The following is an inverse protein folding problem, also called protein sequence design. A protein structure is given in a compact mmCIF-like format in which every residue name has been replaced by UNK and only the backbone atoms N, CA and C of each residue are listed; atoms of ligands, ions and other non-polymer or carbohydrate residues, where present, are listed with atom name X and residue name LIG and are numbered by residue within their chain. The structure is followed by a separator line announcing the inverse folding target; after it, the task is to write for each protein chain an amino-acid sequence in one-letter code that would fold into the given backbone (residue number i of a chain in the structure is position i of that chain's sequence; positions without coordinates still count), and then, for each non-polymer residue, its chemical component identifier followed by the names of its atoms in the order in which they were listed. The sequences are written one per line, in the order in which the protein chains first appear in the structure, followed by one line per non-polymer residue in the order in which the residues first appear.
data_IF_295020670236
#
_entry.id   IF_295020670236
#
_cell.length_a   1.000
_cell.length_b   1.000
_cell.length_c   1.000
_cell.angle_alpha   90.00
_cell.angle_beta   90.00
_cell.angle_gamma   90.00
#
_symmetry.space_group_name_H-M   'P 1'
#
loop_
_entity.id
_entity.type
_entity.pdbx_description
1 polymer ?
#
# COMPACT_ATOMS: atom_id res chain seq x y z
N UNK A 1 2.60 -0.64 -22.22
CA UNK A 1 3.29 -1.55 -20.63
C UNK A 1 3.62 -0.76 -19.92
N UNK A 2 3.06 -0.92 -18.43
CA UNK A 2 3.44 -0.32 -17.41
C UNK A 2 4.81 -0.45 -16.89
N UNK A 3 5.32 0.46 -15.81
CA UNK A 3 6.60 0.40 -15.07
C UNK A 3 6.52 1.53 -14.01
N UNK A 4 7.18 0.65 -12.98
CA UNK A 4 7.76 1.62 -11.71
C UNK A 4 9.26 2.21 -11.91
N UNK A 5 9.35 3.18 -12.34
CA UNK A 5 10.22 4.10 -12.76
C UNK A 5 11.25 3.45 -11.37
N UNK A 6 10.84 4.55 -9.93
CA UNK A 6 11.36 4.90 -8.99
C UNK A 6 9.98 4.43 -8.01
N UNK A 7 10.88 3.97 -6.91
CA UNK A 7 9.41 3.52 -5.82
C UNK A 7 10.62 3.92 -4.21
N UNK A 8 9.78 4.93 -3.76
CA UNK A 8 10.46 5.50 -2.25
C UNK A 8 9.50 5.55 -1.41
N UNK A 9 9.78 5.21 -0.10
CA UNK A 9 9.52 5.64 1.15
C UNK A 9 9.94 6.44 2.55
N UNK A 10 9.37 6.88 3.23
CA UNK A 10 9.44 7.58 4.29
C UNK A 10 8.62 7.30 5.62
N UNK A 11 9.99 6.61 6.34
CA UNK A 11 9.14 5.49 7.44
C UNK A 11 9.72 6.64 9.01
N UNK A 12 8.92 7.21 8.97
CA UNK A 12 9.03 8.05 10.08
C UNK A 12 9.83 7.22 11.55
N UNK A 13 9.30 7.93 12.63
CA UNK A 13 10.18 7.02 14.06
C UNK A 13 9.01 6.15 14.50
N UNK A 14 10.03 5.19 14.56
CA UNK A 14 9.05 3.88 15.48
C UNK A 14 8.72 4.27 16.89
N UNK A 15 7.77 3.71 17.03
CA UNK A 15 7.09 3.86 18.73
C UNK A 15 6.64 2.36 19.07
N UNK A 16 7.36 1.94 20.49
CA UNK A 16 6.74 0.82 21.08
C UNK A 16 5.39 0.45 21.13
N UNK A 17 4.15 -0.05 20.79
CA UNK A 17 2.82 -0.60 20.83
C UNK A 17 2.14 -0.58 22.47
N UNK A 18 3.43 -0.68 23.17
CA UNK A 18 2.73 -0.60 24.47
C UNK A 18 2.66 0.82 25.32
N UNK A 19 3.31 1.46 24.30
CA UNK A 19 3.35 3.38 24.98
C UNK A 19 2.22 3.96 23.88
N UNK A 20 1.77 2.82 23.32
CA UNK A 20 0.13 3.52 22.91
C UNK A 20 -0.40 2.58 23.59
N UNK A 21 -0.55 2.18 24.53
CA UNK A 21 -1.70 1.18 24.95
C UNK A 21 -2.92 2.03 25.71
N UNK A 22 -2.42 3.14 26.88
CA UNK A 22 -3.42 4.03 26.87
C UNK A 22 -4.52 4.63 25.82
N UNK A 23 -3.46 5.27 24.75
CA UNK A 23 -4.07 6.05 23.81
C UNK A 23 -5.16 5.02 22.97
N UNK A 24 -4.79 4.08 22.52
CA UNK A 24 -5.43 2.98 22.05
C UNK A 24 -6.60 2.34 22.74
N UNK A 25 -6.37 2.43 23.53
CA UNK A 25 -7.39 1.32 24.56
C UNK A 25 -7.43 -0.03 24.83
N UNK A 26 -5.89 -0.24 24.72
CA UNK A 26 -5.99 -2.05 24.40
C UNK A 26 -5.78 -2.55 26.31
N UNK A 27 -6.37 -3.69 25.96
CA UNK A 27 -6.33 -4.51 27.19
C UNK A 27 -4.73 -5.12 27.14
N UNK A 28 -4.65 -5.31 28.40
CA UNK A 28 -3.29 -6.46 28.73
C UNK A 28 -3.49 -7.69 27.62
N UNK A 29 -4.46 -8.49 27.29
CA UNK A 29 -4.40 -9.48 26.31
C UNK A 29 -4.50 -9.18 25.28
N UNK A 30 -4.97 -7.99 24.67
CA UNK A 30 -5.11 -7.57 23.17
C UNK A 30 -3.82 -7.59 22.57
N UNK A 31 -2.68 -6.76 23.53
CA UNK A 31 -1.24 -6.00 23.26
C UNK A 31 -0.36 -7.13 23.51
N UNK A 32 -0.90 -8.17 24.32
CA UNK A 32 0.54 -9.62 24.40
C UNK A 32 -0.18 -10.05 23.38
N UNK A 33 -1.46 -10.20 22.82
CA UNK A 33 -1.59 -10.72 21.39
C UNK A 33 -1.01 -10.09 20.54
N UNK A 34 -0.99 -9.12 19.86
CA UNK A 34 -0.42 -8.20 18.94
C UNK A 34 0.95 -8.48 18.95
N UNK A 35 1.56 -8.37 20.45
CA UNK A 35 3.01 -8.58 19.56
C UNK A 35 3.54 -10.29 19.79
N UNK A 36 2.99 -11.10 20.30
CA UNK A 36 3.35 -12.70 20.31
C UNK A 36 2.76 -13.35 19.46
N UNK A 37 1.78 -13.07 18.97
CA UNK A 37 1.01 -13.99 17.61
C UNK A 37 1.34 -13.14 16.31
N UNK A 38 1.00 -11.90 16.33
CA UNK A 38 0.89 -10.77 15.27
C UNK A 38 2.22 -10.15 14.86
N UNK A 39 2.80 -10.28 15.95
CA UNK A 39 4.78 -9.94 15.51
C UNK A 39 4.51 -8.44 15.43
N UNK A 40 3.96 -7.54 15.99
CA UNK A 40 3.63 -6.14 15.96
C UNK A 40 4.23 -6.04 17.20
N UNK A 41 5.64 -4.63 17.04
CA UNK A 41 6.17 -4.28 18.29
C UNK A 41 6.32 -2.87 18.35
N UNK A 42 5.88 -2.60 17.35
CA UNK A 42 6.69 -1.08 16.90
C UNK A 42 5.94 -0.81 15.72
N UNK A 43 5.52 0.70 15.66
CA UNK A 43 4.20 1.03 14.55
C UNK A 43 5.21 2.84 14.29
N UNK A 44 5.02 2.93 13.05
CA UNK A 44 5.54 4.31 13.05
C UNK A 44 4.74 5.41 13.24
N UNK A 45 4.54 6.73 13.49
CA UNK A 45 4.34 8.08 13.93
C UNK A 45 5.08 9.12 13.29
N UNK A 46 4.15 9.95 13.47
CA UNK A 46 5.04 11.17 12.74
C UNK A 46 4.26 12.41 13.84
N UNK A 47 5.02 12.90 14.11
CA UNK A 47 4.57 14.64 14.39
C UNK A 47 4.57 15.53 13.19
N UNK A 48 5.01 15.37 12.20
CA UNK A 48 4.65 15.77 10.71
C UNK A 48 3.09 16.14 10.00
N UNK A 49 2.95 17.19 9.45
CA UNK A 49 1.84 17.21 8.28
C UNK A 49 1.41 15.76 7.75
N UNK A 50 0.46 15.72 7.03
CA UNK A 50 0.33 14.92 6.10
C UNK A 50 1.42 15.40 4.63
N UNK A 51 1.30 16.59 4.23
CA UNK A 51 2.15 17.21 3.34
C UNK A 51 3.33 16.74 3.74
N UNK A 52 3.79 17.13 4.68
CA UNK A 52 5.53 16.97 4.74
C UNK A 52 6.13 15.36 5.05
N UNK A 53 5.09 14.60 5.15
CA UNK A 53 5.23 12.91 5.39
C UNK A 53 5.58 12.35 3.89
N UNK A 54 4.40 13.25 2.56
CA UNK A 54 4.54 13.00 1.09
C UNK A 54 5.55 13.39 0.67
N UNK A 55 5.76 14.98 0.98
CA UNK A 55 6.99 15.34 0.65
C UNK A 55 8.26 14.69 0.99
N UNK A 56 8.30 13.79 2.30
CA UNK A 56 9.75 13.40 2.48
C UNK A 56 9.86 12.11 1.74
N UNK A 57 8.57 11.40 1.44
CA UNK A 57 8.62 10.21 0.53
C UNK A 57 9.22 10.70 -0.92
N UNK A 58 8.57 11.74 -1.62
CA UNK A 58 8.91 11.93 -2.79
C UNK A 58 10.34 12.76 -3.13
N UNK A 59 10.54 13.42 -2.17
CA UNK A 59 12.11 14.03 -2.50
C UNK A 59 13.31 12.70 -2.12
N UNK A 60 12.89 11.59 -1.81
CA UNK A 60 13.72 10.28 -2.09
C UNK A 60 13.59 10.16 -3.82
N UNK A 61 12.65 10.22 -4.36
CA UNK A 61 12.45 9.39 -5.82
C UNK A 61 14.01 10.87 -6.23
N UNK A 62 15.18 10.00 -6.48
CA UNK A 62 15.94 10.83 -7.31
C UNK A 62 15.63 11.09 -8.73
N UNK A 63 14.95 9.93 -9.43
CA UNK A 63 14.32 10.07 -10.63
C UNK A 63 13.23 10.64 -10.76
N UNK A 64 12.83 11.92 -9.90
CA UNK A 64 12.08 12.57 -10.41
C UNK A 64 12.71 13.93 -10.75
N UNK A 65 14.13 14.51 -10.08
CA UNK A 65 14.97 15.36 -10.28
C UNK A 65 14.81 15.84 -11.50
N UNK A 66 14.29 16.96 -11.70
CA UNK A 66 14.66 17.25 -13.04
C UNK A 66 13.36 16.92 -14.02
N UNK A 67 12.91 15.90 -13.92
CA UNK A 67 11.80 15.16 -14.60
C UNK A 67 10.25 15.99 -14.31
N UNK A 68 9.88 17.10 -13.54
CA UNK A 68 8.61 17.72 -13.08
C UNK A 68 8.02 18.21 -14.09
N UNK A 69 7.97 18.54 -15.37
CA UNK A 69 7.57 19.20 -16.25
C UNK A 69 7.38 18.19 -17.01
N UNK A 70 7.62 16.25 -16.98
CA UNK A 70 6.59 15.07 -17.87
C UNK A 70 5.86 14.96 -16.47
N UNK A 71 5.64 15.01 -15.44
CA UNK A 71 4.82 14.86 -14.74
C UNK A 71 3.57 15.12 -15.04
N UNK A 72 2.31 14.08 -15.61
CA UNK A 72 1.10 14.76 -16.14
C UNK A 72 0.25 14.38 -15.25
N UNK A 73 -0.17 13.78 -14.19
CA UNK A 73 -0.84 12.46 -12.97
C UNK A 73 -0.22 13.18 -11.64
N UNK A 74 -0.41 13.72 -10.72
CA UNK A 74 0.13 13.91 -9.45
C UNK A 74 -1.50 13.00 -8.74
N UNK A 75 -1.33 11.76 -8.32
CA UNK A 75 -2.71 10.65 -7.59
C UNK A 75 -1.94 10.60 -6.33
N UNK A 76 -3.10 10.77 -5.71
CA UNK A 76 -2.92 10.53 -3.77
C UNK A 76 -3.99 9.25 -3.91
N UNK A 77 -3.28 8.60 -3.49
CA UNK A 77 -4.42 7.13 -3.06
C UNK A 77 -4.25 7.29 -1.84
N UNK A 78 -5.46 7.04 -1.47
CA UNK A 78 -5.92 7.11 0.23
C UNK A 78 -6.68 5.65 0.57
N UNK A 79 -6.97 5.43 1.93
CA UNK A 79 -7.74 4.40 2.49
C UNK A 79 -8.88 5.57 3.11
N UNK A 80 -8.91 6.48 3.49
CA UNK A 80 -9.99 7.36 4.16
C UNK A 80 -10.77 8.35 3.43
N UNK A 81 -11.35 9.01 2.43
CA UNK A 81 -11.99 9.68 1.89
C UNK A 81 -11.87 11.28 2.72
N UNK A 82 -12.54 11.26 4.15
CA UNK A 82 -11.88 13.24 4.88
C UNK A 82 -11.04 12.83 6.05
N UNK A 83 -9.69 12.52 5.99
CA UNK A 83 -9.03 11.77 6.92
C UNK A 83 -8.37 13.95 7.35
N UNK A 84 -8.68 14.64 6.48
CA UNK A 84 -7.99 15.91 6.49
C UNK A 84 -9.00 16.72 6.78
N UNK A 85 -8.74 17.76 7.69
CA UNK A 85 -9.68 18.74 8.13
C UNK A 85 -10.07 19.54 7.10
N UNK A 86 -11.28 20.03 6.66
CA UNK A 86 -11.80 20.94 5.99
C UNK A 86 -11.13 22.53 6.27
N UNK A 87 -10.95 23.17 5.99
CA UNK A 87 -10.55 23.66 4.19
C UNK A 87 -9.13 23.09 3.60
N UNK A 88 -7.98 22.36 4.82
CA UNK A 88 -7.02 22.19 4.28
C UNK A 88 -6.63 21.00 2.93
N UNK A 89 -6.12 21.33 2.10
CA UNK A 89 -6.02 20.28 1.18
C UNK A 89 -4.46 20.11 1.26
N UNK A 90 -3.71 19.24 1.59
CA UNK A 90 -2.69 18.88 1.45
C UNK A 90 -1.81 18.71 -0.05
N UNK A 91 -2.26 17.88 -0.77
CA UNK A 91 -2.05 17.80 -1.94
C UNK A 91 -1.71 19.27 -2.80
N UNK A 92 -2.35 20.19 -2.63
CA UNK A 92 -2.22 21.70 -3.30
C UNK A 92 -0.50 21.54 -2.89
N UNK A 93 -0.37 21.88 -1.88
CA UNK A 93 0.96 22.31 -0.63
C UNK A 93 2.43 21.29 -1.69
N UNK A 94 1.63 20.09 -1.82
CA UNK A 94 2.62 18.47 -2.27
C UNK A 94 3.06 19.19 -3.65
N UNK A 95 2.25 19.54 -4.41
CA UNK A 95 1.91 19.94 -6.30
C UNK A 95 2.97 21.04 -5.99
N UNK A 96 2.97 22.03 -5.24
CA UNK A 96 3.48 23.75 -5.42
C UNK A 96 4.92 23.37 -4.93
N UNK A 97 4.93 22.42 -3.67
CA UNK A 97 6.39 22.36 -3.43
C UNK A 97 7.31 21.48 -4.39
N UNK A 98 6.85 20.78 -4.77
CA UNK A 98 7.53 19.87 -5.75
C UNK A 98 7.21 20.37 -7.59
N UNK A 99 7.31 21.54 -7.58
CA UNK A 99 6.94 22.21 -8.62
C UNK A 99 6.46 21.57 -9.93
N UNK A 100 4.87 20.85 -9.32
CA UNK A 100 3.85 20.37 -10.35
C UNK A 100 3.00 20.74 -10.89
N UNK A 101 3.05 22.12 -10.62
CA UNK A 101 2.07 22.92 -11.30
C UNK A 101 1.22 22.79 -12.52
N UNK A 102 1.38 22.20 -13.30
CA UNK A 102 1.22 21.34 -14.85
C UNK A 102 0.70 19.93 -14.95
N UNK A 103 0.77 19.40 -13.65
CA UNK A 103 -0.10 18.17 -13.42
C UNK A 103 -1.69 18.16 -13.18
N UNK A 104 -2.70 17.16 -13.27
CA UNK A 104 -3.73 16.99 -13.04
C UNK A 104 -3.59 15.97 -11.58
N UNK A 105 -4.39 16.87 -11.08
CA UNK A 105 -4.31 16.59 -9.53
C UNK A 105 -5.36 15.70 -9.43
N UNK A 106 -5.66 14.37 -8.75
CA UNK A 106 -6.68 13.78 -8.24
C UNK A 106 -6.64 12.84 -7.10
N UNK A 107 -7.85 12.80 -6.28
CA UNK A 107 -7.39 11.35 -5.15
C UNK A 107 -7.93 10.39 -5.66
N UNK A 108 -7.63 8.59 -5.10
CA UNK A 108 -8.60 7.24 -5.14
C UNK A 108 -8.95 7.31 -3.94
N UNK A 109 -10.24 6.74 -3.89
CA UNK A 109 -10.01 6.11 -2.02
C UNK A 109 -10.87 5.06 -2.04
N UNK A 110 -11.83 4.60 -2.72
CA UNK A 110 -12.77 3.71 -2.94
C UNK A 110 -12.42 2.10 -3.20
N UNK A 111 -11.22 2.02 -3.05
CA UNK A 111 -10.74 0.55 -2.90
C UNK A 111 -9.57 0.59 -1.32
N UNK A 112 -9.95 1.37 -0.65
CA UNK A 112 -9.31 1.55 0.88
C UNK A 112 -7.76 1.18 0.78
N UNK A 113 -7.33 0.37 1.78
CA UNK A 113 -6.14 -0.02 1.76
C UNK A 113 -5.49 -0.48 0.42
N UNK A 114 -6.44 -1.01 -0.77
CA UNK A 114 -5.97 -1.59 -1.85
C UNK A 114 -6.12 -0.37 -3.23
N UNK A 115 -6.31 0.79 -2.89
CA UNK A 115 -6.33 1.91 -3.60
C UNK A 115 -4.74 2.50 -4.39
N UNK A 116 -3.42 2.05 -3.25
CA UNK A 116 -2.44 2.26 -4.39
C UNK A 116 -1.86 1.41 -5.18
N UNK A 117 -2.17 0.68 -5.37
CA UNK A 117 -2.37 -0.67 -6.90
C UNK A 117 -2.93 0.00 -7.49
N UNK A 118 -4.44 0.05 -7.57
CA UNK A 118 -5.47 0.66 -8.45
C UNK A 118 -5.11 1.98 -8.44
N UNK A 119 -4.28 2.85 -7.96
CA UNK A 119 -3.97 4.53 -8.72
C UNK A 119 -2.19 3.99 -9.72
N UNK A 120 -1.79 2.90 -9.36
CA UNK A 120 -0.69 2.94 -10.16
C UNK A 120 -1.34 1.94 -11.86
N UNK A 121 -2.16 0.79 -11.65
CA UNK A 121 -2.67 0.72 -12.67
C UNK A 121 -3.43 1.53 -13.75
N UNK A 122 -4.27 2.81 -12.93
CA UNK A 122 -5.26 3.46 -13.69
C UNK A 122 -4.11 4.71 -14.21
N UNK A 123 -2.52 5.05 -13.86
CA UNK A 123 -1.86 5.73 -13.78
C UNK A 123 -0.86 5.00 -15.24
N UNK A 124 -0.82 3.79 -15.17
CA UNK A 124 -0.70 3.47 -16.50
C UNK A 124 -1.65 3.34 -17.68
N UNK A 125 -2.60 3.46 -17.56
CA UNK A 125 -3.92 3.08 -18.55
C UNK A 125 -3.68 4.96 -19.06
N UNK A 126 -3.68 5.80 -18.28
CA UNK A 126 -3.80 7.40 -18.40
C UNK A 126 -2.66 7.77 -18.71
N UNK A 127 -1.35 7.24 -18.76
CA UNK A 127 -0.27 7.40 -19.14
C UNK A 127 -0.42 6.73 -20.92
N UNK A 128 -0.37 5.52 -21.26
CA UNK A 128 -0.94 5.15 -22.60
C UNK A 128 -2.12 5.60 -22.87
N UNK A 129 -3.20 6.06 -22.61
CA UNK A 129 -4.13 7.01 -23.48
C UNK A 129 -3.65 8.33 -23.79
N UNK A 130 -2.59 8.79 -22.63
CA UNK A 130 -2.11 10.35 -23.48
C UNK A 130 -0.95 10.42 -24.77
N UNK A 131 -0.41 8.47 -25.01
CA UNK A 131 0.22 8.56 -26.21
C UNK A 131 1.60 9.12 -25.88
N UNK A 132 1.82 9.97 -24.96
CA UNK A 132 3.30 10.74 -24.85
C UNK A 132 4.80 9.61 -24.00
N UNK A 133 5.52 8.90 -24.72
CA UNK A 133 6.15 8.01 -24.08
C UNK A 133 7.10 8.54 -23.00
N UNK A 134 6.87 9.97 -23.05
CA UNK A 134 7.86 10.54 -21.90
C UNK A 134 7.05 11.20 -20.71
N UNK A 135 5.89 10.74 -21.00
CA UNK A 135 4.66 11.18 -19.83
C UNK A 135 5.21 10.77 -18.54
N UNK A 136 5.02 10.86 -17.37
CA UNK A 136 5.14 10.31 -15.54
C UNK A 136 3.85 10.92 -15.16
N UNK A 137 3.58 9.92 -14.08
CA UNK A 137 2.83 10.34 -12.90
C UNK A 137 3.17 9.88 -12.22
N UNK A 138 2.45 10.45 -11.07
CA UNK A 138 3.35 10.38 -9.64
C UNK A 138 2.28 10.25 -8.29
N UNK A 139 2.21 8.88 -7.80
CA UNK A 139 1.73 8.11 -7.01
C UNK A 139 2.17 8.19 -5.79
N UNK A 140 1.41 9.02 -4.97
CA UNK A 140 1.78 9.23 -3.35
C UNK A 140 0.56 8.22 -2.42
N UNK A 141 1.08 7.69 -1.42
CA UNK A 141 -0.14 6.76 -0.67
C UNK A 141 0.61 7.07 0.69
N UNK A 142 -0.09 6.53 2.02
CA UNK A 142 0.09 6.92 3.26
C UNK A 142 -0.77 7.77 3.81
N UNK A 143 -0.97 7.73 5.19
CA UNK A 143 -1.60 8.57 5.85
C UNK A 143 -1.76 9.22 7.35
N UNK A 144 -2.00 9.69 7.32
CA UNK A 144 -2.31 10.00 9.09
C UNK A 144 -3.33 9.43 9.81
N UNK A 145 -3.37 8.74 10.85
CA UNK A 145 -3.94 7.99 11.66
C UNK A 145 -5.07 9.22 12.81
N UNK A 146 -5.57 9.92 12.31
CA UNK A 146 -6.16 11.31 12.90
C UNK A 146 -7.28 10.40 14.06
N UNK A 147 -8.24 10.21 14.21
CA UNK A 147 -8.60 9.50 14.58
C UNK A 147 -8.61 8.09 15.52
N UNK A 148 -9.13 7.77 16.74
CA UNK A 148 -8.89 6.30 17.60
C UNK A 148 -9.53 5.34 16.28
N UNK A 149 -10.36 5.47 15.99
CA UNK A 149 -11.10 4.10 15.14
C UNK A 149 -10.31 4.11 13.71
N UNK A 150 -9.02 5.23 13.27
CA UNK A 150 -8.18 5.00 12.24
C UNK A 150 -7.07 4.87 12.39
N UNK A 151 -6.69 4.41 13.94
CA UNK A 151 -5.75 3.62 14.84
C UNK A 151 -5.45 2.81 14.88
N UNK A 152 -6.42 1.64 14.45
CA UNK A 152 -6.53 0.09 15.20
C UNK A 152 -7.44 -0.38 14.37
N UNK A 153 -7.42 -1.53 13.68
CA UNK A 153 -7.81 -2.16 12.88
C UNK A 153 -8.40 -3.66 14.01
N UNK A 154 -9.45 -3.63 15.14
CA UNK A 154 -9.42 -4.53 16.08
C UNK A 154 -9.19 -5.60 16.03
N UNK A 155 -8.66 -6.51 17.10
CA UNK A 155 -7.79 -7.72 17.08
C UNK A 155 -7.22 -7.91 15.90
N UNK A 156 -6.44 -7.21 14.88
CA UNK A 156 -5.85 -7.41 13.44
C UNK A 156 -4.77 -6.53 13.81
N UNK A 157 -4.39 -5.23 13.74
CA UNK A 157 -3.50 -4.68 13.48
C UNK A 157 -3.01 -3.11 13.83
N UNK A 158 -2.91 -2.56 14.32
CA UNK A 158 -2.11 -1.00 14.54
C UNK A 158 -1.58 -0.30 13.31
N UNK A 159 -2.34 0.69 13.37
CA UNK A 159 -2.14 1.51 11.71
C UNK A 159 -0.81 2.64 12.17
N UNK A 160 -0.32 2.28 10.79
CA UNK A 160 1.26 3.19 11.30
C UNK A 160 1.34 4.65 10.21
N UNK A 161 1.69 5.06 10.88
CA UNK A 161 1.86 6.81 9.06
C UNK A 161 2.81 6.41 8.22
N UNK A 162 3.79 5.77 8.12
CA UNK A 162 4.72 5.84 7.06
C UNK A 162 4.18 6.42 5.71
N UNK A 163 4.81 6.56 4.72
CA UNK A 163 4.43 7.26 3.40
C UNK A 163 5.34 6.58 2.06
N UNK A 164 4.62 6.19 1.13
CA UNK A 164 5.22 6.30 -0.14
C UNK A 164 5.12 6.93 -1.70
N UNK A 165 6.21 6.82 -2.30
CA UNK A 165 5.71 7.67 -3.12
C UNK A 165 6.54 6.61 -4.75
N UNK A 166 5.87 6.78 -5.53
CA UNK A 166 5.89 5.93 -6.74
C UNK A 166 6.08 6.69 -8.65
N UNK A 167 6.75 6.59 -9.06
CA UNK A 167 7.34 7.05 -10.42
C UNK A 167 6.58 6.52 -11.11
N UNK A 168 5.57 6.40 -11.92
CA UNK A 168 4.89 5.33 -12.81
C UNK A 168 5.49 6.47 -14.62
N UNK A 169 5.46 5.10 -15.23
CA UNK A 169 5.46 5.39 -16.87
C UNK A 169 5.71 4.51 -17.71
N UNK A 170 5.05 4.97 -18.55
CA UNK A 170 4.53 3.98 -19.93
C UNK A 170 5.47 3.15 -20.28
N UNK A 171 6.03 2.27 -20.09
CA UNK A 171 6.93 1.61 -20.69
C UNK A 171 8.44 1.01 -19.48
N UNK A 172 9.15 0.79 -19.74
CA UNK A 172 10.21 0.69 -18.76
C UNK A 172 11.31 -0.93 -18.85
N UNK A 173 12.46 -0.88 -18.13
CA UNK A 173 13.21 -2.32 -18.50
C UNK A 173 13.08 -2.81 -17.11
N UNK A 174 12.52 -2.15 -16.36
CA UNK A 174 12.62 -2.54 -14.32
C UNK A 174 11.10 -2.44 -14.06
N UNK A 175 10.78 -2.92 -13.21
CA UNK A 175 9.56 -3.04 -12.32
C UNK A 175 8.62 -3.27 -13.05
N UNK A 176 8.30 -3.63 -14.13
CA UNK A 176 7.54 -3.55 -15.13
C UNK A 176 6.17 -4.18 -14.70
N UNK A 177 4.55 -3.83 -15.07
CA UNK A 177 3.57 -4.08 -14.54
C UNK A 177 3.00 -5.17 -15.58
N UNK A 178 3.12 -6.52 -15.16
CA UNK A 178 2.60 -7.94 -16.24
C UNK A 178 1.51 -8.01 -16.24
N UNK A 179 0.54 -7.83 -14.65
CA UNK A 179 -0.60 -8.64 -14.41
C UNK A 179 -1.54 -7.14 -13.04
N UNK A 180 -2.72 -7.22 -13.30
CA UNK A 180 -2.98 -6.67 -12.15
C UNK A 180 -4.46 -7.29 -11.85
N UNK A 181 -4.70 -7.86 -10.96
CA UNK A 181 -6.64 -8.14 -10.48
C UNK A 181 -7.35 -6.83 -9.51
N UNK A 182 -8.04 -7.10 -9.62
CA UNK A 182 -8.98 -6.12 -8.42
C UNK A 182 -10.37 -6.77 -8.54
N UNK A 183 -11.19 -7.18 -7.26
CA UNK A 183 -12.53 -7.75 -7.05
C UNK A 183 -12.99 -6.39 -5.92
N UNK A 184 -14.18 -6.32 -5.90
CA UNK A 184 -14.63 -5.84 -4.52
C UNK A 184 -15.99 -6.63 -3.88
N UNK A 185 -16.14 -7.38 -3.07
CA UNK A 185 -17.66 -8.25 -2.84
C UNK A 185 -18.22 -7.52 -2.41
N UNK A 186 -18.29 -6.67 -1.74
CA UNK A 186 -19.35 -6.02 -1.19
C UNK A 186 -20.21 -6.46 0.27
N UNK A 187 -20.06 -5.91 1.30
CA UNK A 187 -20.79 -5.92 2.39
C UNK A 187 -22.59 -5.39 2.37
N UNK A 188 -23.07 -5.94 3.16
CA UNK A 188 -24.14 -4.89 3.88
C UNK A 188 -23.40 -3.74 4.59
N UNK A 189 -24.07 -2.33 3.82
CA UNK A 189 -23.52 -0.77 4.22
C UNK A 189 -22.24 -0.55 3.37
N UNK A 190 -20.83 -1.13 2.84
CA UNK A 190 -19.52 -0.59 2.65
C UNK A 190 -19.05 0.05 3.46
N UNK A 191 -19.09 -0.09 4.96
CA UNK A 191 -18.98 0.50 6.21
C UNK A 191 -17.18 0.15 6.21
N UNK A 192 -16.15 1.12 6.24
CA UNK A 192 -14.78 0.86 6.50
C UNK A 192 -14.84 0.35 8.06
N UNK A 193 -16.10 0.12 8.92
CA UNK A 193 -15.66 0.08 10.85
C UNK A 193 -16.80 -1.06 9.79
N UNK A 194 -16.57 -2.61 10.36
CA UNK A 194 -17.53 -3.29 10.28
C UNK A 194 -18.19 -3.76 12.05
N UNK A 195 -19.11 -4.23 12.02
CA UNK A 195 -20.20 -4.86 12.51
C UNK A 195 -19.37 -6.28 12.76
N UNK A 196 -19.64 -6.75 14.02
CA UNK A 196 -19.32 -8.21 14.24
C UNK A 196 -19.38 -9.10 13.57
N UNK A 197 -20.59 -9.29 12.68
CA UNK A 197 -21.11 -9.80 11.93
C UNK A 197 -20.68 -9.66 10.41
N UNK A 198 -20.26 -8.55 9.84
CA UNK A 198 -19.92 -8.35 8.63
C UNK A 198 -18.11 -8.70 8.91
N UNK A 199 -17.88 -8.33 10.29
CA UNK A 199 -16.10 -8.94 10.42
C UNK A 199 -16.31 -10.13 10.39
N UNK A 200 -17.17 -11.33 10.55
CA UNK A 200 -17.06 -12.48 10.83
C UNK A 200 -17.40 -13.38 9.11
N UNK A 201 -18.13 -12.06 8.74
CA UNK A 201 -17.87 -12.70 7.24
C UNK A 201 -16.83 -12.19 6.20
N UNK A 202 -16.32 -11.26 6.50
CA UNK A 202 -15.14 -10.83 5.92
C UNK A 202 -13.87 -11.95 6.58
N UNK A 203 -13.85 -12.49 7.38
CA UNK A 203 -13.10 -13.39 7.60
C UNK A 203 -13.17 -14.80 6.85
N UNK A 204 -14.71 -15.20 6.78
CA UNK A 204 -14.99 -16.15 5.68
C UNK A 204 -14.19 -15.86 4.57
N UNK A 205 -14.67 -15.00 3.96
CA UNK A 205 -14.51 -14.65 2.40
C UNK A 205 -13.09 -14.29 1.89
N UNK A 206 -12.68 -14.09 3.12
CA UNK A 206 -10.98 -13.60 2.99
C UNK A 206 -9.90 -14.37 1.81
N UNK A 207 -9.78 -15.75 2.42
CA UNK A 207 -9.29 -16.93 1.89
C UNK A 207 -9.26 -16.61 -0.08
N UNK A 208 -10.68 -17.34 -0.08
CA UNK A 208 -10.90 -17.36 -1.47
C UNK A 208 -10.82 -15.81 -2.51
N UNK A 209 -11.45 -14.99 -1.90
CA UNK A 209 -10.72 -13.55 -2.29
C UNK A 209 -9.84 -13.05 -2.45
N UNK A 210 -8.95 -13.56 -1.72
CA UNK A 210 -7.74 -13.42 -1.45
C UNK A 210 -6.88 -14.35 -2.70
N UNK A 211 -7.20 -15.45 -2.64
CA UNK A 211 -7.12 -16.52 -3.90
C UNK A 211 -7.08 -15.98 -5.03
N UNK A 212 -8.53 -15.66 -5.67
CA UNK A 212 -9.09 -15.22 -6.79
C UNK A 212 -8.45 -14.29 -6.96
N UNK A 213 -8.05 -13.52 -6.62
CA UNK A 213 -7.34 -11.97 -7.04
C UNK A 213 -5.64 -11.85 -7.70
N UNK A 214 -5.33 -12.93 -6.73
CA UNK A 214 -3.99 -13.08 -6.52
C UNK A 214 -3.75 -14.29 -7.72
N UNK A 215 -4.74 -15.17 -8.59
CA UNK A 215 -4.56 -16.26 -9.58
C UNK A 215 -5.13 -15.50 -10.49
N UNK A 216 -5.89 -14.03 -10.67
CA UNK A 216 -6.42 -13.36 -11.89
C UNK A 216 -4.64 -12.52 -12.53
N UNK A 217 -4.49 -12.07 -11.33
CA UNK A 217 -3.19 -11.05 -11.34
C UNK A 217 -2.28 -11.91 -12.63
N UNK A 218 -1.86 -13.14 -11.56
CA UNK A 218 -0.49 -14.15 -12.38
C UNK A 218 -1.13 -14.26 -13.46
N UNK A 219 -2.65 -15.00 -13.68
CA UNK A 219 -3.27 -15.54 -15.12
C UNK A 219 -2.54 -14.34 -16.25
N UNK A 220 -2.81 -13.18 -15.54
CA UNK A 220 -2.81 -11.79 -16.90
C UNK A 220 -1.19 -11.43 -17.17
N UNK A 221 -0.49 -12.05 -15.93
CA UNK A 221 0.83 -11.68 -16.31
C UNK A 221 1.34 -12.82 -17.25
N UNK A 222 0.86 -13.95 -17.40
CA UNK A 222 1.19 -15.18 -18.14
C UNK A 222 2.35 -15.82 -17.73
N UNK A 223 1.68 -16.12 -15.90
CA UNK A 223 2.88 -16.73 -15.23
C UNK A 223 2.23 -17.92 -14.27
N UNK A 224 2.51 -18.32 -13.38
CA UNK A 224 2.32 -19.16 -12.26
C UNK A 224 2.75 -19.41 -11.39
N UNK A 225 1.66 -19.23 -10.05
CA UNK A 225 1.95 -19.04 -8.75
C UNK A 225 3.78 -19.26 -8.57
N UNK A 226 4.14 -20.33 -9.07
CA UNK A 226 5.38 -21.10 -8.49
C UNK A 226 5.86 -19.74 -9.34
N UNK A 227 6.19 -19.13 -9.84
CA UNK A 227 7.22 -18.24 -10.94
C UNK A 227 7.11 -16.97 -10.30
N UNK A 228 6.75 -16.69 -9.12
CA UNK A 228 6.24 -15.61 -7.96
C UNK A 228 7.64 -16.08 -7.07
N UNK A 229 9.01 -14.36 -7.20
CA UNK A 229 9.93 -14.87 -6.24
C UNK A 229 9.80 -14.43 -4.79
N UNK A 230 8.83 -13.20 -4.75
CA UNK A 230 8.44 -12.77 -3.50
C UNK A 230 7.44 -11.72 -3.64
N UNK A 231 6.39 -12.57 -2.24
CA UNK A 231 5.39 -11.56 -2.39
C UNK A 231 5.40 -10.24 -0.90
N UNK A 232 4.95 -8.96 -1.44
CA UNK A 232 5.38 -8.07 -0.87
C UNK A 232 3.97 -7.20 -0.83
N UNK A 233 2.99 -8.18 0.68
CA UNK A 233 1.90 -8.16 1.61
C UNK A 233 1.51 -6.63 1.91
N UNK A 234 0.90 -6.28 1.93
CA UNK A 234 -0.20 -5.31 3.12
C UNK A 234 0.26 -5.71 4.91
N UNK A 235 0.96 -4.77 5.38
CA UNK A 235 1.68 -5.03 6.75
C UNK A 235 0.68 -5.17 7.99
N UNK A 236 -0.83 -5.67 7.85
CA UNK A 236 -1.61 -6.04 8.59
C UNK A 236 -1.30 -6.75 9.74
N UNK A 237 -0.29 -7.97 9.87
CA UNK A 237 0.11 -9.00 10.96
C UNK A 237 0.78 -10.34 10.08
N UNK A 238 2.12 -10.57 10.95
CA UNK A 238 2.37 -11.63 10.00
C UNK A 238 1.20 -13.44 10.06
N UNK A 239 0.45 -13.35 10.93
CA UNK A 239 -0.30 -15.03 11.41
C UNK A 239 -1.31 -14.72 10.20
N UNK A 240 -1.93 -13.64 9.81
CA UNK A 240 -2.96 -13.41 8.41
C UNK A 240 -1.92 -14.16 7.45
N UNK A 241 -0.66 -13.53 7.14
CA UNK A 241 -0.34 -14.01 5.66
C UNK A 241 0.24 -15.15 5.82
N UNK A 242 0.57 -15.80 7.26
CA UNK A 242 1.06 -17.26 6.89
C UNK A 242 0.30 -17.68 6.84
N UNK A 243 -0.91 -17.60 7.12
CA UNK A 243 -2.51 -18.77 6.55
C UNK A 243 -2.83 -18.49 5.19
N UNK A 244 -3.03 -16.88 5.18
CA UNK A 244 -2.98 -16.57 2.99
C UNK A 244 -1.91 -17.53 2.36
N UNK A 245 -0.48 -17.55 2.87
CA UNK A 245 -0.03 -18.50 2.03
C UNK A 245 0.27 -19.47 1.46
N UNK A 246 -0.42 -20.11 2.95
CA UNK A 246 -0.68 -21.35 2.80
C UNK A 246 -2.01 -21.71 2.34
N UNK A 247 -3.09 -21.40 2.18
CA UNK A 247 -4.51 -21.21 1.29
C UNK A 247 -3.93 -21.23 -0.34
N UNK A 248 -2.74 -20.31 -0.42
CA UNK A 248 -2.49 -20.40 -2.17
C UNK A 248 -1.22 -21.39 -2.20
N UNK A 249 -0.77 -22.43 -1.31
CA UNK A 249 0.25 -22.66 -1.74
C UNK A 249 1.93 -22.48 -1.64
N UNK A 250 1.79 -21.00 -1.43
CA UNK A 250 3.03 -20.39 -1.03
C UNK A 250 4.10 -20.10 -0.12
N UNK A 251 5.19 -20.65 -0.18
CA UNK A 251 5.99 -20.92 0.76
C UNK A 251 6.46 -19.82 1.81
N UNK A 252 6.29 -19.96 2.76
CA UNK A 252 6.42 -18.32 4.18
C UNK A 252 7.65 -17.76 3.40
N UNK A 253 8.65 -18.35 3.67
CA UNK A 253 9.47 -17.47 2.94
C UNK A 253 10.21 -16.61 1.81
N UNK A 254 9.20 -17.21 0.75
CA UNK A 254 8.41 -15.90 -0.27
C UNK A 254 7.63 -14.49 -0.06
N UNK A 255 7.11 -14.68 1.54
CA UNK A 255 6.27 -13.52 1.64
C UNK A 255 7.33 -12.48 2.75
N UNK A 256 7.03 -11.47 2.37
CA UNK A 256 7.96 -10.17 2.87
C UNK A 256 7.21 -9.90 3.76
N UNK A 257 8.00 -10.57 5.19
CA UNK A 257 7.37 -9.60 6.69
C UNK A 257 8.12 -8.67 7.46
N UNK A 258 9.05 -8.33 6.92
CA UNK A 258 9.88 -7.66 7.64
C UNK A 258 9.81 -6.64 7.95
N UNK A 259 8.98 -5.60 6.93
CA UNK A 259 8.47 -4.55 7.89
C UNK A 259 7.17 -4.71 8.82
N UNK A 260 6.62 -5.19 8.94
CA UNK A 260 5.01 -5.69 10.25
C UNK A 260 5.31 -5.61 11.18
N UNK A 261 6.78 -5.62 11.95
CA UNK A 261 7.19 -5.53 13.54
C UNK A 261 7.63 -4.41 13.43
N UNK A 262 7.76 -3.07 12.88
CA UNK A 262 7.93 -2.05 12.81
C UNK A 262 7.38 -0.83 12.51
N UNK A 263 6.25 -1.03 11.56
CA UNK A 263 6.25 -0.13 10.40
C UNK A 263 4.88 0.34 11.53
N UNK A 264 3.68 -1.39 11.40
CA UNK A 264 2.07 -0.67 11.65
C UNK A 264 1.87 -1.21 10.40
N UNK A 265 0.69 -1.56 10.15
CA UNK A 265 -0.16 -0.89 8.61
C UNK A 265 -0.23 0.00 8.78
N UNK A 266 0.25 0.76 7.23
CA UNK A 266 0.52 2.01 6.67
C UNK A 266 -0.17 2.46 5.76
N UNK A 267 -2.05 1.98 6.05
CA UNK A 267 -3.20 2.32 4.96
C UNK A 267 -2.49 1.03 3.32
N UNK A 268 -2.65 2.11 1.97
CA UNK A 268 -2.35 1.90 0.85
C UNK A 268 -1.08 1.95 0.48
N UNK A 269 -0.05 1.99 1.48
CA UNK A 269 1.27 2.11 1.20
C UNK A 269 2.19 0.78 1.53
N UNK A 270 1.57 0.46 2.06
CA UNK A 270 2.67 -1.18 2.26
C UNK A 270 3.05 -1.49 1.59
N UNK A 271 2.45 -2.12 0.36
CA UNK A 271 3.30 -2.45 -0.96
C UNK A 271 4.36 -1.96 -1.21
N UNK A 272 4.89 -0.64 -1.37
CA UNK A 272 5.54 0.10 -1.70
C UNK A 272 6.56 0.41 -0.93
N UNK A 273 6.24 0.02 0.74
CA UNK A 273 6.83 0.41 2.14
C UNK A 273 8.03 -0.76 1.98
N UNK A 274 7.47 -2.14 1.51
CA UNK A 274 7.79 -3.64 1.80
C UNK A 274 8.43 -3.58 0.02
N UNK A 275 8.36 -3.09 -0.53
CA UNK A 275 9.21 -2.83 -2.38
C UNK A 275 10.34 -2.34 -1.86
N UNK A 276 10.24 -1.04 -1.77
CA UNK A 276 11.65 0.10 -0.86
C UNK A 276 12.40 -1.01 0.17
N UNK A 277 11.95 -1.52 0.88
CA UNK A 277 12.42 -1.62 1.61
C UNK A 277 13.24 -3.19 1.03
N UNK A 278 12.69 -4.02 0.37
CA UNK A 278 13.19 -5.74 -0.39
C UNK A 278 14.34 -4.89 -0.92
N UNK A 279 14.06 -4.10 -2.01
CA UNK A 279 15.26 -3.80 -2.53
C UNK A 279 16.12 -3.32 -2.40
N UNK A 280 16.11 -2.41 -1.04
CA UNK A 280 17.38 -2.00 -0.02
C UNK A 280 18.30 -3.37 0.18
N UNK A 281 17.35 -4.06 0.62
CA UNK A 281 18.14 -5.09 1.44
C UNK A 281 18.54 -6.37 0.20
N UNK A 282 18.09 -6.23 -1.64
CA UNK A 282 19.05 -6.64 -2.60
C UNK A 282 18.19 -7.80 -2.51
N UNK A 283 16.74 -7.97 -2.02
CA UNK A 283 15.73 -9.50 -2.16
C UNK A 283 14.94 -9.26 -3.77
N UNK A 284 15.27 -8.38 -4.42
CA UNK A 284 14.46 -8.26 -5.31
C UNK A 284 15.82 -7.87 -6.34
N UNK A 285 16.14 -9.18 -7.07
CA UNK A 285 17.08 -8.62 -8.70
C UNK A 285 16.63 -9.09 -9.81
N UNK A 286 17.40 -8.26 -10.52
CA UNK A 286 16.99 -8.58 -12.52
C UNK A 286 16.22 -9.62 -12.57
N UNK A 287 14.89 -9.19 -13.44
CA UNK A 287 14.43 -10.51 -14.02
C UNK A 287 13.24 -11.21 -12.74
N UNK A 288 13.21 -10.94 -11.83
CA UNK A 288 12.56 -11.48 -10.20
C UNK A 288 11.58 -11.09 -10.84
N UNK A 289 10.20 -11.91 -10.27
CA UNK A 289 8.75 -11.74 -10.60
C UNK A 289 8.73 -11.85 -8.82
N UNK A 290 7.31 -10.12 -8.81
CA UNK A 290 7.24 -10.37 -7.31
C UNK A 290 5.44 -9.64 -7.32
N UNK A 291 5.23 -9.77 -6.62
CA UNK A 291 3.64 -10.03 -6.38
C UNK A 291 2.79 -9.28 -5.00
N UNK A 292 2.39 -7.47 -5.39
CA UNK A 292 2.15 -6.71 -4.65
C UNK A 292 0.70 -7.32 -4.12
N UNK A 293 0.37 -7.53 -2.97
CA UNK A 293 -1.43 -7.99 -2.33
C UNK A 293 -1.33 -6.83 -1.44
N UNK A 294 -2.73 -6.77 -1.48
CA UNK A 294 -3.34 -5.22 -0.79
C UNK A 294 -4.73 -5.27 -0.62
N UNK A 295 -5.18 -5.62 0.71
CA UNK A 295 -7.20 -5.19 0.81
C UNK A 295 -7.37 -4.71 1.89
N UNK A 296 -8.43 -3.98 1.31
CA UNK A 296 -9.13 -3.00 1.39
C UNK A 296 -10.15 -3.37 2.37
N UNK A 297 -10.99 -2.43 3.59
CA UNK A 297 -12.08 -2.84 4.23
C UNK A 297 -13.05 -2.19 3.14
N UNK A 298 -14.00 -2.96 3.38
CA UNK A 298 -15.39 -2.73 2.38
C UNK A 298 -15.25 -3.92 1.14
N UNK A 299 -14.13 -4.66 1.70
CA UNK A 299 -13.78 -6.20 0.90
C UNK A 299 -13.53 -5.93 -0.48
N UNK A 300 -12.34 -5.12 -0.40
CA UNK A 300 -12.04 -4.97 -1.89
C UNK A 300 -10.33 -5.42 -1.92
N UNK A 301 -10.35 -6.76 -2.89
CA UNK A 301 -8.31 -6.79 -2.69
C UNK A 301 -7.99 -6.75 -4.16
N UNK A 302 -7.11 -6.66 -3.99
CA UNK A 302 -6.07 -6.24 -5.68
C UNK A 302 -4.70 -6.62 -5.11
N UNK A 303 -4.28 -7.95 -6.61
CA UNK A 303 -3.37 -8.00 -6.94
C UNK A 303 -2.40 -7.27 -7.83
N UNK A 304 -1.40 -7.34 -7.98
CA UNK A 304 -0.13 -6.72 -9.04
C UNK A 304 0.91 -7.42 -9.03
N UNK A 305 1.15 -7.97 -10.38
CA UNK A 305 2.37 -8.66 -10.61
C UNK A 305 3.34 -8.07 -11.35
N UNK A 306 5.08 -8.16 -10.74
CA UNK A 306 5.99 -6.99 -11.77
C UNK A 306 6.79 -7.89 -11.41
N UNK A 307 7.77 -7.35 -12.46
CA UNK A 307 9.34 -7.98 -13.14
C UNK A 307 10.00 -6.80 -12.97
N UNK A 308 11.02 -7.42 -11.91
CA UNK A 308 11.95 -6.57 -11.31
C UNK A 308 13.05 -6.23 -12.22
#
# INVERSE_FOLDING_TARGET
MTSLVAVSAYLPSAVPIESLQGELELTDAQLRRLRRFYGLSEVCRSGESEAETLLAAAGKLTALAGQEKRVRYLVRAKTMPGATPYPVNPMLEVRDALGLSQATMFTLTDHACASGLLAVDLCGTLLAADGDPDALALVLCGEKAFTHTAQVIPDVAIMGEATAAVLVAPGGDRDRVLGFATATHGGPGGAVILSDEEATEFRQIYPDALAEVTHAAVAEAGLRLSDIDLVLPHNVNRVSWIRAGGALGLPKEKIFLGNVGSTGHCFCADPFLNHATATSLGLLTPGSNYLMVSVGLGSTFSAMVCQH
#
